data_IF_784655982016
#
_entry.id   IF_784655982016
#
_cell.length_a   1.000
_cell.length_b   1.000
_cell.length_c   1.000
_cell.angle_alpha   90.00
_cell.angle_beta   90.00
_cell.angle_gamma   90.00
#
_symmetry.space_group_name_H-M   'P 1'
#
loop_
_entity.id
_entity.type
_entity.pdbx_description
1 polymer ?
#
# COMPACT_ATOMS: atom_id res chain seq x y z
N UNK A 1 14.46 -2.64 -1.97
CA UNK A 1 13.53 -2.74 -3.39
C UNK A 1 14.21 -4.06 -3.94
N UNK A 2 13.64 -5.01 -4.33
CA UNK A 2 14.32 -6.39 -4.85
C UNK A 2 13.52 -6.59 -6.61
N UNK A 3 12.55 -5.47 -6.80
CA UNK A 3 12.47 -5.63 -8.30
C UNK A 3 11.70 -4.22 -8.65
N UNK A 4 12.00 -3.66 -9.36
CA UNK A 4 11.25 -2.36 -10.62
C UNK A 4 10.57 -3.00 -11.43
N UNK A 5 9.39 -2.49 -11.80
CA UNK A 5 8.70 -3.04 -12.84
C UNK A 5 8.38 -2.06 -13.73
N UNK A 6 8.32 -0.94 -13.29
CA UNK A 6 8.39 0.80 -14.07
C UNK A 6 8.97 1.85 -13.43
N UNK A 7 9.71 2.67 -14.27
CA UNK A 7 10.40 3.70 -13.75
C UNK A 7 12.10 3.14 -13.41
N UNK A 8 12.63 4.26 -12.39
CA UNK A 8 13.81 4.04 -11.80
C UNK A 8 13.49 4.28 -10.27
N UNK A 9 14.13 3.45 -9.58
CA UNK A 9 14.12 3.46 -7.88
C UNK A 9 15.57 3.06 -7.61
N UNK A 10 15.94 3.67 -6.69
CA UNK A 10 17.14 3.38 -5.79
C UNK A 10 16.93 1.86 -4.78
N UNK A 11 17.95 1.47 -4.50
CA UNK A 11 17.86 0.29 -3.73
C UNK A 11 17.14 0.06 -2.13
N UNK A 12 17.26 1.05 -1.93
CA UNK A 12 15.98 1.95 -0.48
C UNK A 12 15.44 2.92 -0.97
N UNK A 13 14.50 2.81 -0.10
CA UNK A 13 13.36 4.53 -0.54
C UNK A 13 13.10 4.33 1.36
N UNK A 14 12.75 5.77 1.43
CA UNK A 14 12.13 6.13 2.08
C UNK A 14 10.60 6.49 1.87
N UNK A 15 9.69 5.81 2.41
CA UNK A 15 8.28 6.04 2.39
C UNK A 15 7.43 6.64 3.29
N UNK A 16 6.83 7.42 3.22
CA UNK A 16 5.85 8.50 4.40
C UNK A 16 4.52 7.51 4.02
N UNK A 17 4.02 7.10 5.49
CA UNK A 17 2.09 6.83 4.82
C UNK A 17 1.84 7.72 6.03
N UNK A 18 -0.02 7.78 5.89
CA UNK A 18 -0.66 8.85 6.38
C UNK A 18 -1.25 7.86 7.65
N UNK A 19 -0.18 7.91 8.41
CA UNK A 19 -0.50 7.37 9.71
C UNK A 19 0.44 7.60 10.77
N UNK A 20 0.43 7.75 12.18
CA UNK A 20 1.12 8.11 13.16
C UNK A 20 0.80 7.22 14.54
N UNK A 21 1.44 7.02 15.40
CA UNK A 21 1.33 6.57 16.79
C UNK A 21 1.65 8.01 17.86
N UNK A 22 -0.02 7.90 18.46
CA UNK A 22 0.18 8.92 19.84
C UNK A 22 -0.55 8.17 20.73
N UNK A 23 -0.36 8.81 21.96
CA UNK A 23 -1.12 8.48 23.15
C UNK A 23 -1.34 6.65 23.03
N UNK A 24 -0.81 5.95 22.94
CA UNK A 24 -1.18 4.26 22.89
C UNK A 24 -1.78 4.24 21.69
N UNK A 25 -2.21 4.73 20.08
CA UNK A 25 -3.35 4.72 19.40
C UNK A 25 -2.59 4.53 18.43
N UNK A 26 -3.22 4.08 17.09
CA UNK A 26 -2.28 4.39 15.95
C UNK A 26 -3.83 5.32 15.14
N UNK A 27 -3.34 6.90 14.59
CA UNK A 27 -3.83 7.20 13.83
C UNK A 27 -3.94 7.30 12.45
N UNK A 28 -4.97 7.49 11.50
CA UNK A 28 -4.97 6.96 10.45
C UNK A 28 -5.81 7.83 9.37
N UNK A 29 -5.63 8.60 8.30
CA UNK A 29 -6.44 8.87 7.32
C UNK A 29 -7.17 7.75 6.27
N UNK A 30 -8.16 7.76 6.46
CA UNK A 30 -9.14 7.03 5.36
C UNK A 30 -9.47 5.55 5.99
N UNK A 31 -9.16 5.50 7.24
CA UNK A 31 -9.01 3.74 7.62
C UNK A 31 -7.66 3.18 6.89
N UNK A 32 -6.71 3.70 6.37
CA UNK A 32 -5.33 3.54 5.66
C UNK A 32 -4.15 2.48 7.10
N UNK A 33 -4.15 1.51 6.56
CA UNK A 33 -2.67 0.35 7.58
C UNK A 33 -2.10 0.55 7.38
N UNK A 34 -0.86 1.20 8.00
CA UNK A 34 0.62 1.17 7.45
C UNK A 34 0.63 -0.66 7.04
N UNK A 35 2.06 -0.10 6.48
CA UNK A 35 2.76 -1.46 6.23
C UNK A 35 3.56 -1.95 7.61
N UNK A 36 3.40 -3.37 7.32
CA UNK A 36 4.56 -4.33 8.42
C UNK A 36 5.61 -4.78 8.15
N UNK A 37 6.61 -4.41 9.06
CA UNK A 37 8.10 -4.86 8.63
C UNK A 37 8.18 -6.64 8.35
N UNK A 38 9.21 -6.59 7.50
CA UNK A 38 9.35 -8.06 6.91
C UNK A 38 8.32 -8.66 6.04
N UNK A 39 7.20 -7.88 5.96
CA UNK A 39 6.47 -8.09 4.72
C UNK A 39 6.69 -7.50 3.19
N UNK A 40 6.39 -8.83 2.37
CA UNK A 40 6.70 -7.84 1.01
C UNK A 40 5.34 -7.41 0.65
N UNK A 41 5.55 -6.01 -0.63
CA UNK A 41 4.10 -5.16 -0.91
C UNK A 41 4.42 -5.03 -2.31
N UNK A 42 3.66 -5.04 -2.96
CA UNK A 42 3.68 -4.35 -4.56
C UNK A 42 3.42 -2.82 -4.28
N UNK A 43 3.95 -1.90 -4.68
CA UNK A 43 3.84 -0.58 -3.94
C UNK A 43 3.66 0.56 -5.57
N UNK A 44 2.78 1.21 -5.89
CA UNK A 44 2.85 2.58 -6.63
C UNK A 44 3.48 3.75 -5.99
N UNK A 45 3.99 4.58 -6.09
CA UNK A 45 4.93 5.53 -5.46
C UNK A 45 4.76 7.24 -6.31
N UNK A 46 4.43 7.69 -5.73
CA UNK A 46 4.66 9.19 -5.87
C UNK A 46 5.75 9.69 -5.52
N UNK A 47 7.10 10.26 -5.82
CA UNK A 47 8.04 11.11 -5.25
C UNK A 47 6.99 12.89 -4.64
N UNK A 48 7.92 13.06 -3.77
CA UNK A 48 7.67 13.96 -2.76
C UNK A 48 8.22 15.23 -4.39
N UNK A 49 7.73 16.37 -4.51
CA UNK A 49 8.37 17.11 -5.34
C UNK A 49 9.38 18.53 -4.62
N UNK A 50 10.43 18.29 -5.24
CA UNK A 50 11.44 19.38 -4.92
C UNK A 50 11.00 21.06 -3.67
N UNK A 51 9.74 21.13 -4.32
CA UNK A 51 9.45 22.64 -2.85
C UNK A 51 8.82 21.52 -1.82
N UNK A 52 8.62 20.13 -1.78
CA UNK A 52 8.04 19.61 -0.24
C UNK A 52 9.43 19.57 0.93
N UNK A 53 9.07 19.95 2.05
CA UNK A 53 10.06 19.24 3.15
C UNK A 53 10.54 17.66 3.16
N UNK A 54 9.81 17.03 2.49
CA UNK A 54 10.17 15.56 1.89
C UNK A 54 10.25 15.06 0.83
N UNK A 55 11.07 16.10 0.41
CA UNK A 55 11.81 15.89 -1.06
C UNK A 55 13.13 14.45 -0.80
N UNK A 56 13.09 13.78 -1.96
CA UNK A 56 13.73 12.73 -1.78
C UNK A 56 12.89 11.37 -1.09
N UNK A 57 12.00 11.38 -1.07
CA UNK A 57 10.76 10.29 -0.03
C UNK A 57 9.78 9.98 -1.25
N UNK A 58 9.27 9.08 -0.68
CA UNK A 58 8.06 8.96 -1.71
C UNK A 58 6.69 8.47 -0.46
N UNK A 59 5.85 8.78 -1.36
CA UNK A 59 4.60 7.69 -0.72
C UNK A 59 3.64 7.10 -1.16
N UNK A 60 3.08 6.15 -0.96
CA UNK A 60 1.87 5.27 -2.08
C UNK A 60 0.93 6.16 -2.58
N UNK A 61 0.53 5.84 -3.46
CA UNK A 61 -0.37 7.05 -4.66
C UNK A 61 -1.56 6.27 -4.21
N UNK A 62 -2.56 7.52 -4.02
CA UNK A 62 -3.84 7.40 -3.75
C UNK A 62 -3.95 6.30 -2.50
N UNK A 63 -2.82 6.51 -1.27
CA UNK A 63 -2.83 5.35 -0.05
C UNK A 63 -3.34 4.51 -0.38
N UNK A 64 -4.22 3.63 0.20
CA UNK A 64 -4.17 1.90 -0.02
C UNK A 64 -4.03 1.53 -1.58
N UNK A 65 -4.58 2.52 -2.03
CA UNK A 65 -4.51 2.22 -3.67
C UNK A 65 -3.04 1.65 -4.60
N UNK A 66 -1.90 2.50 -3.54
CA UNK A 66 -0.67 1.93 -3.85
C UNK A 66 0.42 1.24 -3.56
N UNK A 67 -0.69 0.46 -2.51
CA UNK A 67 0.10 -1.00 -1.54
C UNK A 67 -0.77 -2.04 -1.96
N UNK A 68 0.03 -3.39 -2.26
CA UNK A 68 -0.86 -4.24 -2.50
C UNK A 68 0.46 -5.96 -2.08
N UNK A 69 -0.17 -6.10 -0.31
CA UNK A 69 0.70 -7.30 -0.11
C UNK A 69 0.90 -8.12 -0.94
N UNK A 70 1.95 -8.94 -1.01
CA UNK A 70 1.90 -9.85 -1.95
C UNK A 70 2.20 -11.02 -1.09
N UNK A 71 1.81 -12.48 -1.52
CA UNK A 71 2.14 -13.77 -0.73
C UNK A 71 0.55 -13.91 -0.14
N UNK A 72 -0.15 -12.82 -0.27
CA UNK A 72 -1.71 -13.34 0.50
C UNK A 72 -2.53 -14.18 -0.89
N UNK A 73 -3.55 -14.51 -0.64
CA UNK A 73 -4.18 -15.49 -1.23
C UNK A 73 -5.80 -15.06 -1.34
N UNK A 74 -5.93 -13.65 -1.37
CA UNK A 74 -7.26 -13.09 -1.16
C UNK A 74 -7.68 -12.39 -2.40
N UNK A 75 -7.36 -12.65 -3.73
CA UNK A 75 -7.81 -12.66 -5.09
C UNK A 75 -9.10 -13.19 -5.05
N UNK A 76 -9.76 -14.04 -4.17
CA UNK A 76 -10.89 -14.75 -4.40
C UNK A 76 -11.78 -14.57 -3.18
N UNK A 77 -11.38 -14.13 -2.24
CA UNK A 77 -11.70 -13.97 -0.57
C UNK A 77 -12.91 -12.72 -0.90
N UNK A 78 -14.32 -13.09 -0.48
CA UNK A 78 -15.07 -12.28 -0.21
C UNK A 78 -15.59 -12.28 1.14
N UNK A 79 -14.73 -12.35 2.18
CA UNK A 79 -14.54 -11.33 3.54
C UNK A 79 -14.43 -10.60 3.54
N UNK A 80 -15.40 -9.64 4.18
CA UNK A 80 -14.71 -8.67 4.62
C UNK A 80 -14.49 -8.41 5.71
N UNK A 81 -13.80 -9.64 6.57
CA UNK A 81 -12.63 -10.15 7.75
C UNK A 81 -11.70 -10.38 6.99
N UNK A 82 -11.53 -10.95 6.20
CA UNK A 82 -10.12 -10.87 5.65
C UNK A 82 -9.52 -9.66 4.58
N UNK A 83 -10.55 -8.82 4.29
CA UNK A 83 -9.61 -7.89 3.51
C UNK A 83 -9.71 -6.31 4.54
N UNK A 84 -10.08 -6.43 6.30
CA UNK A 84 -9.85 -5.63 6.83
C UNK A 84 -8.18 -5.28 6.93
N UNK A 85 -7.47 -5.95 7.03
CA UNK A 85 -5.94 -6.22 6.69
C UNK A 85 -4.93 -5.35 5.97
N UNK A 86 -6.37 -4.63 5.10
CA UNK A 86 -5.48 -3.50 3.90
C UNK A 86 -5.94 -2.32 4.70
N UNK A 87 -7.28 -2.10 4.76
CA UNK A 87 -8.20 -0.98 5.55
C UNK A 87 -9.16 -1.07 6.71
N UNK A 88 -9.33 -0.35 7.22
CA UNK A 88 -10.22 0.15 8.21
C UNK A 88 -11.63 -0.01 7.19
N UNK A 89 -11.92 0.88 6.45
CA UNK A 89 -13.10 1.74 6.00
C UNK A 89 -13.38 0.51 5.37
N UNK A 90 -14.39 0.20 5.52
CA UNK A 90 -15.26 -0.85 4.33
C UNK A 90 -16.08 -0.40 3.31
N UNK A 91 -16.32 0.79 2.98
CA UNK A 91 -16.83 1.66 2.00
C UNK A 91 -15.52 1.73 1.03
N UNK A 92 -14.49 1.89 1.13
CA UNK A 92 -13.18 1.59 0.33
C UNK A 92 -12.62 0.24 0.60
N UNK A 93 -12.41 -0.60 1.10
CA UNK A 93 -12.43 -1.96 1.00
C UNK A 93 -13.35 -2.45 -0.32
N UNK A 94 -14.45 -2.33 -0.46
CA UNK A 94 -14.85 -2.63 -2.05
C UNK A 94 -14.71 -2.23 -3.35
N UNK A 95 -13.60 -0.92 -2.93
CA UNK A 95 -13.02 -0.59 -4.34
C UNK A 95 -11.40 -0.77 -4.11
N UNK A 96 -11.33 -1.31 -3.09
CA UNK A 96 -9.57 -2.25 -3.05
C UNK A 96 -9.69 -3.32 -3.52
N UNK A 97 -10.74 -4.02 -3.51
CA UNK A 97 -10.96 -5.28 -3.35
C UNK A 97 -11.10 -5.26 -5.09
N UNK A 98 -11.75 -4.85 -5.84
CA UNK A 98 -11.54 -4.27 -7.22
C UNK A 98 -10.60 -4.12 -7.75
N UNK A 99 -9.70 -3.44 -7.19
CA UNK A 99 -8.32 -2.73 -7.86
C UNK A 99 -7.08 -4.19 -7.57
N UNK A 100 -7.01 -4.49 -6.28
CA UNK A 100 -6.51 -5.83 -5.95
C UNK A 100 -6.63 -6.66 -7.06
N UNK A 101 -7.80 -7.16 -7.40
CA UNK A 101 -8.15 -8.53 -8.66
C UNK A 101 -7.14 -8.36 -9.86
N UNK A 102 -7.45 -6.61 -10.26
CA UNK A 102 -6.89 -6.10 -11.38
C UNK A 102 -5.43 -6.27 -11.59
N UNK A 103 -4.81 -5.87 -10.28
CA UNK A 103 -3.42 -5.47 -10.08
C UNK A 103 -2.83 -6.66 -10.06
N UNK A 104 -3.28 -7.86 -9.27
CA UNK A 104 -2.95 -9.28 -9.21
C UNK A 104 -3.02 -9.77 -10.34
N UNK A 105 -4.25 -9.77 -11.42
CA UNK A 105 -4.11 -10.34 -13.00
C UNK A 105 -2.87 -9.56 -13.56
N UNK A 106 -2.63 -8.41 -13.59
CA UNK A 106 -1.27 -7.50 -14.40
C UNK A 106 0.17 -8.40 -14.03
N UNK A 107 0.14 -9.19 -12.65
CA UNK A 107 1.20 -9.63 -12.26
C UNK A 107 1.47 -10.64 -11.40
N UNK A 108 0.78 -11.77 -12.13
CA UNK A 108 0.79 -13.20 -11.47
C UNK A 108 1.94 -13.56 -10.72
N UNK A 109 2.68 -12.96 -11.27
CA UNK A 109 3.97 -14.13 -10.37
C UNK A 109 4.46 -13.60 -9.00
N UNK A 110 3.72 -12.38 -8.62
CA UNK A 110 4.19 -11.69 -7.94
C UNK A 110 3.28 -12.42 -6.40
N UNK A 111 2.06 -12.71 -6.72
CA UNK A 111 0.82 -12.74 -5.98
C UNK A 111 0.68 -14.63 -5.59
#
# INVERSE_FOLDING_TARGET
VTQVLKGQAPEQLVITEECYTADDALWTQGGYLPMETGKPYLLFLTAYDDSSDYVGMYYPTELERGKYPLGQALTTADSAAQWQVYSLDGGTLSDYQSWYRQVSALYPDLF
#
